data_IF_279519253756
#
_entry.id   IF_279519253756
#
_cell.length_a   1.000
_cell.length_b   1.000
_cell.length_c   1.000
_cell.angle_alpha   90.00
_cell.angle_beta   90.00
_cell.angle_gamma   90.00
#
_symmetry.space_group_name_H-M   'P 1'
#
loop_
_entity.id
_entity.type
_entity.pdbx_description
1 polymer ?
#
# COMPACT_ATOMS: atom_id res chain seq x y z
N UNK A 1 19.19 -10.20 4.43
CA UNK A 1 19.22 -10.00 6.07
C UNK A 1 17.94 -10.39 6.68
N UNK A 2 18.38 -10.97 8.53
CA UNK A 2 17.69 -11.10 9.03
C UNK A 2 16.67 -9.88 9.26
N UNK A 3 15.29 -10.00 8.35
CA UNK A 3 14.37 -8.79 9.02
C UNK A 3 13.01 -9.29 8.59
N UNK A 4 11.87 -8.77 8.80
CA UNK A 4 10.35 -8.78 9.00
C UNK A 4 10.32 -8.59 7.52
N UNK A 5 9.09 -9.34 7.25
CA UNK A 5 8.46 -9.00 6.02
C UNK A 5 7.07 -8.54 6.10
N UNK A 6 6.86 -7.33 5.17
CA UNK A 6 6.29 -6.30 4.95
C UNK A 6 5.50 -6.18 3.92
N UNK A 7 3.94 -5.61 3.98
CA UNK A 7 3.80 -5.37 2.76
C UNK A 7 2.94 -3.55 2.89
N UNK A 8 3.15 -3.00 1.74
CA UNK A 8 3.58 -1.47 1.66
C UNK A 8 2.37 -1.27 0.47
N UNK A 9 1.43 -1.00 1.05
CA UNK A 9 0.44 0.00 -0.16
C UNK A 9 0.83 1.09 -0.74
N UNK A 10 0.83 1.13 -2.12
CA UNK A 10 1.44 2.39 -2.80
C UNK A 10 0.42 2.63 -4.02
N UNK A 11 0.50 4.05 -3.77
CA UNK A 11 -1.32 5.17 -4.48
C UNK A 11 -0.83 6.19 -4.74
N UNK A 12 -1.21 6.70 -6.36
CA UNK A 12 -0.94 7.94 -6.84
C UNK A 12 -1.94 8.22 -7.66
N UNK A 13 -2.50 9.55 -7.95
CA UNK A 13 -3.24 10.21 -9.12
C UNK A 13 -2.86 11.36 -9.46
N UNK A 14 -1.91 12.03 -9.10
CA UNK A 14 -1.47 13.46 -9.43
C UNK A 14 -0.35 13.13 -10.87
N UNK A 15 0.00 14.23 -11.96
CA UNK A 15 0.58 14.09 -12.58
C UNK A 15 1.22 12.37 -13.52
N UNK A 16 1.86 11.70 -13.62
CA UNK A 16 2.21 10.57 -14.18
C UNK A 16 2.14 9.60 -13.08
N UNK A 17 1.08 9.02 -12.54
CA UNK A 17 0.77 8.61 -11.82
C UNK A 17 1.38 7.06 -11.72
N UNK A 18 1.20 6.86 -12.83
CA UNK A 18 2.37 5.59 -12.67
C UNK A 18 3.52 5.16 -12.75
N UNK A 19 4.34 6.17 -12.89
CA UNK A 19 5.91 6.91 -12.62
C UNK A 19 5.84 7.19 -11.26
N UNK A 20 5.20 7.83 -10.75
CA UNK A 20 4.97 8.22 -9.61
C UNK A 20 5.30 6.59 -8.19
N UNK A 21 4.34 5.93 -8.95
CA UNK A 21 4.41 4.69 -7.99
C UNK A 21 5.99 3.80 -8.53
N UNK A 22 6.23 3.69 -9.76
CA UNK A 22 7.65 3.27 -10.03
C UNK A 22 8.78 3.98 -9.02
N UNK A 23 8.87 5.37 -9.41
CA UNK A 23 9.60 6.10 -8.18
C UNK A 23 9.59 5.99 -7.02
N UNK A 24 8.69 5.74 -6.25
CA UNK A 24 8.07 5.22 -5.00
C UNK A 24 8.98 3.86 -4.70
N UNK A 25 9.04 2.92 -5.36
CA UNK A 25 9.54 1.60 -5.43
C UNK A 25 10.80 1.47 -5.18
N UNK A 26 11.55 2.37 -6.16
CA UNK A 26 13.10 2.81 -5.78
C UNK A 26 13.44 3.20 -4.90
N UNK A 27 12.34 4.36 -4.67
CA UNK A 27 13.28 5.21 -3.03
C UNK A 27 12.65 4.76 -2.44
N UNK A 28 12.17 3.61 -1.97
CA UNK A 28 11.84 2.36 -0.62
C UNK A 28 13.24 1.34 -0.76
N UNK A 29 13.78 1.11 -2.10
CA UNK A 29 14.49 0.50 -2.12
C UNK A 29 16.24 1.44 -2.05
N UNK A 30 16.08 2.20 -1.93
CA UNK A 30 17.18 3.24 -1.40
C UNK A 30 16.86 3.36 0.26
N UNK A 31 16.05 3.10 0.88
CA UNK A 31 16.08 3.33 2.03
C UNK A 31 17.57 2.63 2.84
N UNK A 32 18.18 2.92 3.67
CA UNK A 32 18.97 2.02 5.04
C UNK A 32 17.89 1.22 6.00
N UNK A 33 17.90 -0.42 5.30
CA UNK A 33 17.46 -0.85 6.43
C UNK A 33 15.83 -1.40 5.49
N UNK A 34 15.55 -1.39 4.22
CA UNK A 34 14.59 -1.58 3.60
C UNK A 34 15.14 -2.70 2.75
N UNK A 35 14.60 -4.06 2.10
CA UNK A 35 15.18 -4.33 0.99
C UNK A 35 13.69 -4.48 0.10
N UNK A 36 13.32 -3.77 -1.08
CA UNK A 36 12.29 -3.90 -1.85
C UNK A 36 12.46 -5.98 -2.57
N UNK A 37 11.80 -6.40 -1.91
CA UNK A 37 12.05 -8.66 -2.57
C UNK A 37 10.95 -8.30 -3.83
N UNK A 38 9.98 -7.44 -3.87
CA UNK A 38 8.91 -7.64 -5.35
C UNK A 38 7.62 -6.65 -4.95
N UNK A 39 6.98 -6.46 -6.01
CA UNK A 39 5.93 -5.42 -6.25
C UNK A 39 5.01 -6.20 -7.07
N UNK A 40 3.92 -5.72 -6.60
CA UNK A 40 2.43 -6.47 -7.62
C UNK A 40 2.74 -5.78 -9.23
N UNK A 41 1.63 -5.89 -9.89
CA UNK A 41 1.18 -5.06 -11.04
C UNK A 41 0.78 -3.90 -10.41
N UNK A 42 0.58 -3.00 -11.28
CA UNK A 42 -0.15 -1.83 -11.33
C UNK A 42 -1.23 -1.94 -11.62
N UNK A 43 -2.35 -1.18 -10.62
CA UNK A 43 -4.01 -0.95 -11.50
C UNK A 43 -4.54 0.17 -11.44
N UNK A 44 -5.16 0.59 -12.66
CA UNK A 44 -6.14 1.92 -12.77
C UNK A 44 -7.11 1.24 -11.23
N UNK A 45 -7.08 2.23 -10.93
CA UNK A 45 -8.82 2.21 -9.85
C UNK A 45 -9.46 3.40 -9.42
N UNK A 46 -10.65 3.10 -9.09
CA UNK A 46 -11.42 4.88 -9.16
C UNK A 46 -11.44 5.04 -7.66
N UNK A 47 -11.44 6.18 -7.36
CA UNK A 47 -10.98 7.08 -5.87
C UNK A 47 -12.58 6.86 -5.14
N UNK A 48 -11.83 6.33 -3.49
CA UNK A 48 -12.69 6.18 -2.73
C UNK A 48 -12.49 7.14 -1.92
N UNK A 49 -13.72 7.52 -1.47
CA UNK A 49 -14.65 8.85 -0.83
C UNK A 49 -14.66 10.29 -1.92
N UNK A 50 -13.56 10.98 -1.95
CA UNK A 50 -14.04 11.78 -3.12
C UNK A 50 -13.61 11.45 -4.28
N UNK A 51 -14.71 11.59 -5.00
CA UNK A 51 -15.05 10.67 -6.29
C UNK A 51 -14.69 12.10 -7.46
N UNK A 52 -15.05 13.17 -7.26
CA UNK A 52 -14.42 13.99 -8.69
C UNK A 52 -13.16 14.39 -8.58
N UNK A 53 -12.24 13.51 -8.80
CA UNK A 53 -10.89 13.59 -9.02
C UNK A 53 -10.36 12.44 -9.94
N UNK A 54 -9.14 12.63 -10.35
CA UNK A 54 -8.68 11.37 -11.71
C UNK A 54 -8.46 9.91 -10.85
N UNK A 55 -8.29 8.81 -11.43
CA UNK A 55 -8.18 7.42 -11.35
C UNK A 55 -6.76 6.86 -10.82
N UNK A 56 -6.61 6.66 -9.58
CA UNK A 56 -5.16 6.71 -8.95
C UNK A 56 -5.17 4.97 -9.82
N UNK A 57 -3.37 5.25 -9.95
CA UNK A 57 -2.67 3.97 -9.92
C UNK A 57 -2.37 3.39 -8.51
N UNK A 58 -2.64 2.13 -8.53
CA UNK A 58 -2.50 1.40 -6.97
C UNK A 58 -1.33 0.12 -7.22
N UNK A 59 -0.66 -0.16 -6.48
CA UNK A 59 0.19 -1.55 -6.72
C UNK A 59 0.65 -1.78 -4.99
N UNK A 60 1.20 -3.01 -4.80
CA UNK A 60 1.29 -2.97 -3.15
C UNK A 60 3.12 -4.08 -3.35
N UNK A 61 4.18 -2.98 -2.52
CA UNK A 61 5.35 -3.71 -2.76
C UNK A 61 5.46 -4.20 -1.39
N UNK A 62 6.16 -6.09 -1.60
CA UNK A 62 6.58 -6.82 -0.12
C UNK A 62 8.24 -6.46 -0.14
N UNK A 63 8.05 -5.90 1.01
CA UNK A 63 9.67 -5.35 1.64
C UNK A 63 9.98 -6.34 2.70
N UNK A 64 11.31 -6.87 3.17
CA UNK A 64 12.01 -6.88 3.73
C UNK A 64 12.42 -6.02 4.46
N UNK A 65 12.69 -5.92 6.29
CA UNK A 65 12.70 -4.67 6.99
C UNK A 65 13.82 -4.94 8.15
N UNK A 66 14.51 -4.48 8.83
CA UNK A 66 15.24 -4.13 10.18
C UNK A 66 14.44 -3.09 10.58
N UNK A 67 14.03 -2.24 9.91
CA UNK A 67 13.57 -1.39 11.02
C UNK A 67 12.05 -1.60 11.95
N UNK A 68 12.02 -1.16 12.92
CA UNK A 68 10.51 -1.10 13.49
C UNK A 68 9.06 -0.62 13.10
N UNK A 69 8.05 -1.10 13.18
CA UNK A 69 7.27 -0.56 12.62
C UNK A 69 6.76 1.13 12.39
N UNK A 70 7.01 1.59 13.70
CA UNK A 70 7.15 3.07 14.03
C UNK A 70 8.25 3.49 12.57
N UNK A 71 9.80 3.07 12.77
CA UNK A 71 10.45 3.65 11.75
C UNK A 71 10.92 3.78 10.51
N UNK A 72 9.81 2.46 10.35
CA UNK A 72 9.54 2.15 8.92
C UNK A 72 8.07 3.24 8.49
N UNK A 73 7.05 3.68 9.25
CA UNK A 73 6.30 4.69 8.95
C UNK A 73 6.65 5.68 9.07
N UNK A 74 7.87 6.28 9.27
CA UNK A 74 8.49 7.07 9.75
C UNK A 74 9.54 7.96 8.16
N UNK A 75 10.32 6.62 7.85
CA UNK A 75 11.17 6.07 6.58
C UNK A 75 9.54 6.38 5.68
N UNK A 76 8.51 5.86 5.35
CA UNK A 76 7.56 6.22 4.00
C UNK A 76 6.91 7.49 4.00
N UNK A 77 6.74 8.11 5.04
CA UNK A 77 6.67 9.34 5.15
C UNK A 77 7.70 10.28 4.80
N UNK A 78 8.89 9.93 4.89
CA UNK A 78 10.19 10.81 4.68
C UNK A 78 10.58 10.40 2.81
N UNK A 79 9.50 9.24 2.15
CA UNK A 79 9.74 9.21 0.52
C UNK A 79 8.64 9.88 0.43
N UNK A 80 7.62 9.57 0.80
CA UNK A 80 5.88 10.81 0.49
C UNK A 80 7.09 12.15 0.23
N UNK A 81 7.29 12.72 1.60
CA UNK A 81 7.40 13.92 1.41
C UNK A 81 8.68 14.60 0.60
N UNK A 82 9.80 13.39 0.07
CA UNK A 82 10.80 13.73 -0.91
C UNK A 82 10.12 13.69 -2.28
N UNK A 83 9.07 12.86 -2.63
CA UNK A 83 7.99 12.98 -3.36
C UNK A 83 6.95 14.54 -3.98
N UNK A 84 7.40 14.65 -2.61
CA UNK A 84 6.34 16.03 -2.32
C UNK A 84 5.01 15.87 -2.26
N UNK A 85 4.76 14.91 -1.25
CA UNK A 85 3.93 14.60 -1.28
C UNK A 85 3.12 16.19 0.05
N UNK A 86 1.75 16.58 -0.20
CA UNK A 86 1.42 17.51 0.46
C UNK A 86 -0.68 17.17 0.97
N UNK A 87 -0.60 17.45 2.32
CA UNK A 87 -1.72 16.75 3.09
C UNK A 87 -2.41 17.66 3.37
N UNK A 88 -3.21 18.21 2.54
CA UNK A 88 -4.18 19.52 2.27
C UNK A 88 -5.53 18.72 2.70
N UNK A 89 -5.93 17.86 1.91
CA UNK A 89 -7.37 17.31 2.12
C UNK A 89 -7.44 15.79 2.20
N UNK A 90 -8.30 15.53 3.29
CA UNK A 90 -8.37 13.92 3.87
C UNK A 90 -9.07 13.05 2.54
N UNK A 91 -8.35 12.29 1.52
CA UNK A 91 -8.75 11.19 0.66
C UNK A 91 -8.98 11.97 -0.59
N UNK A 92 -8.29 13.32 -0.52
CA UNK A 92 -8.04 14.63 -2.15
C UNK A 92 -7.28 13.72 -2.74
N UNK A 93 -6.59 14.50 -3.87
CA UNK A 93 -5.42 14.00 -4.81
C UNK A 93 -4.29 14.06 -4.22
N UNK A 94 -3.35 13.11 -4.70
CA UNK A 94 -2.38 13.04 -4.41
C UNK A 94 -0.94 12.44 -4.75
N UNK A 95 0.40 12.94 -4.87
CA UNK A 95 1.51 12.70 -5.83
C UNK A 95 2.14 11.32 -5.54
N UNK A 96 1.72 10.87 -4.21
CA UNK A 96 2.35 9.52 -3.66
C UNK A 96 1.28 9.57 -1.98
N UNK A 97 1.26 7.97 -2.02
CA UNK A 97 0.54 7.95 -0.69
C UNK A 97 1.01 6.36 -0.60
N UNK A 98 2.02 6.07 0.59
CA UNK A 98 2.52 4.57 1.29
C UNK A 98 1.88 4.35 2.47
N UNK A 99 1.41 3.29 2.68
CA UNK A 99 0.80 2.64 3.77
C UNK A 99 1.30 1.43 3.97
N UNK A 100 1.51 1.01 5.11
CA UNK A 100 1.95 0.43 6.69
C UNK A 100 0.21 -1.15 6.32
N UNK A 101 0.30 -1.99 4.80
CA UNK A 101 -0.65 -2.93 5.00
C UNK A 101 -0.91 -3.92 6.19
N UNK A 102 0.94 -4.43 6.53
CA UNK A 102 1.68 -5.57 7.42
C UNK A 102 2.57 -5.00 7.52
N UNK A 103 2.89 -5.80 8.87
CA UNK A 103 4.47 -5.96 9.16
C UNK A 103 4.47 -7.07 9.92
N UNK A 104 5.35 -8.26 9.82
CA UNK A 104 5.04 -10.04 9.76
C UNK A 104 3.73 -9.99 10.32
N UNK A 105 3.58 -10.50 11.12
CA UNK A 105 1.95 -11.13 11.83
C UNK A 105 1.59 -10.20 13.16
N UNK A 106 2.49 -9.32 12.68
CA UNK A 106 1.99 -7.90 14.75
C UNK A 106 0.69 -7.41 14.79
N UNK A 107 0.14 -7.32 15.35
CA UNK A 107 -0.93 -6.73 15.76
C UNK A 107 -0.61 -5.34 16.81
N UNK A 108 -0.45 -4.37 15.93
CA UNK A 108 0.38 -2.84 16.60
C UNK A 108 -0.83 -1.50 16.35
N UNK A 109 -0.99 -0.96 17.64
CA UNK A 109 -1.78 -0.39 17.97
C UNK A 109 -1.22 0.77 18.70
N UNK A 110 -0.29 1.84 17.73
CA UNK A 110 -0.10 2.81 18.55
C UNK A 110 -0.46 4.46 17.54
N UNK A 111 -0.23 5.68 18.27
CA UNK A 111 -1.07 6.70 17.34
C UNK A 111 -1.79 6.94 17.00
N UNK A 112 -2.00 7.25 15.31
CA UNK A 112 -1.24 7.56 14.31
C UNK A 112 -0.53 6.01 13.99
N UNK A 113 -0.67 5.16 14.10
CA UNK A 113 -0.53 3.99 13.72
C UNK A 113 -1.26 2.32 14.04
N UNK A 114 -1.80 1.65 13.21
CA UNK A 114 -2.49 0.77 13.43
C UNK A 114 -2.47 -0.14 12.11
N UNK A 115 -1.57 -1.47 12.26
CA UNK A 115 -1.08 -2.49 11.65
C UNK A 115 -1.97 -4.10 12.06
N UNK A 116 -2.60 -4.70 10.88
CA UNK A 116 -3.06 -4.76 9.92
C UNK A 116 -3.80 -3.30 9.50
N UNK A 117 -3.01 -2.35 8.43
CA UNK A 117 -3.99 -1.32 8.22
C UNK A 117 -5.58 -1.25 8.21
N UNK A 118 -6.41 -1.16 9.18
CA UNK A 118 -7.88 -1.46 9.50
C UNK A 118 -8.59 -0.94 8.55
N UNK A 119 -8.76 0.03 7.60
CA UNK A 119 -9.41 -0.17 6.26
C UNK A 119 -9.24 -1.24 5.28
N UNK A 120 -8.08 -1.78 5.18
CA UNK A 120 -7.37 -2.66 4.16
C UNK A 120 -8.54 -4.00 3.52
N UNK A 121 -9.29 -4.40 4.72
CA UNK A 121 -10.35 -5.85 3.94
C UNK A 121 -11.62 -5.31 3.56
N UNK A 122 -11.62 -3.50 3.31
CA UNK A 122 -12.80 -2.84 2.29
C UNK A 122 -12.32 -2.26 1.44
N UNK A 123 -11.13 -2.72 0.83
CA UNK A 123 -10.70 -1.96 -0.25
C UNK A 123 -10.48 -2.97 -1.32
N UNK A 124 -10.95 -2.85 -2.77
CA UNK A 124 -10.55 -3.67 -3.74
C UNK A 124 -9.28 -3.26 -4.05
N UNK A 125 -8.78 -1.85 -4.35
CA UNK A 125 -7.56 -1.36 -4.85
C UNK A 125 -6.43 -1.54 -3.98
N UNK A 126 -6.34 -2.83 -2.65
CA UNK A 126 -5.54 -3.12 -1.83
C UNK A 126 -5.58 -4.86 -1.82
N UNK A 127 -6.82 -4.83 -1.90
CA UNK A 127 -6.67 -6.45 -1.94
C UNK A 127 -6.49 -7.15 -3.51
N UNK A 128 -6.82 -6.49 -4.16
CA UNK A 128 -6.59 -7.27 -5.68
C UNK A 128 -5.36 -7.53 -5.65
N UNK A 129 -4.13 -5.99 -6.08
CA UNK A 129 -2.52 -6.15 -5.88
C UNK A 129 -2.15 -7.16 -5.04
N UNK A 130 -2.78 -7.11 -3.27
CA UNK A 130 -1.87 -7.51 -2.45
C UNK A 130 -2.45 -9.47 -3.03
N UNK A 131 -3.17 -9.52 -3.52
CA UNK A 131 -3.44 -11.31 -3.32
C UNK A 131 -2.67 -11.74 -4.42
N UNK A 132 -2.09 -11.41 -5.63
CA UNK A 132 -0.66 -10.99 -6.48
C UNK A 132 0.13 -11.79 -5.54
N UNK A 133 0.53 -11.42 -4.75
CA UNK A 133 1.96 -11.28 -3.70
C UNK A 133 1.49 -12.20 -3.02
N UNK A 134 0.41 -12.73 -2.38
CA UNK A 134 -0.12 -13.09 -1.24
C UNK A 134 -1.34 -13.88 -0.81
N UNK A 135 -1.79 -14.41 -1.94
CA UNK A 135 -3.02 -15.12 -1.77
C UNK A 135 -3.78 -15.90 -0.85
N UNK A 136 -3.02 -16.81 -0.44
CA UNK A 136 -3.08 -17.33 1.06
C UNK A 136 -2.66 -16.91 2.29
N UNK A 137 -1.95 -15.75 2.24
CA UNK A 137 -1.37 -15.47 3.48
C UNK A 137 -2.54 -15.39 4.21
N UNK A 138 -2.87 -15.39 5.88
CA UNK A 138 -4.31 -15.25 6.17
C UNK A 138 -4.29 -13.93 7.40
N UNK A 139 -5.09 -12.95 7.40
CA UNK A 139 -5.15 -11.67 8.44
C UNK A 139 -5.58 -12.22 9.30
N UNK A 140 -4.43 -11.85 10.35
CA UNK A 140 -4.51 -12.22 11.56
C UNK A 140 -5.92 -11.53 12.65
N UNK A 141 -6.46 -10.62 12.15
CA UNK A 141 -7.98 -10.33 12.58
C UNK A 141 -9.22 -11.38 11.98
N UNK A 142 -8.26 -11.36 11.04
CA UNK A 142 -9.99 -11.83 10.36
C UNK A 142 -9.92 -13.50 10.22
N UNK A 143 -9.13 -14.03 10.92
CA UNK A 143 -8.88 -16.05 10.20
C UNK A 143 -9.22 -16.27 9.05
N UNK A 144 -9.32 -15.09 7.95
CA UNK A 144 -9.39 -15.54 6.54
C UNK A 144 -8.11 -15.17 5.83
N UNK A 145 -7.89 -16.03 4.60
CA UNK A 145 -6.64 -15.28 3.56
C UNK A 145 -6.97 -14.46 3.38
N UNK A 146 -6.22 -13.88 2.39
CA UNK A 146 -6.25 -12.60 1.51
C UNK A 146 -6.99 -12.73 0.62
N UNK A 147 -7.04 -13.81 0.15
CA UNK A 147 -8.20 -14.14 -1.27
C UNK A 147 -9.46 -14.29 -0.67
N UNK A 148 -9.74 -14.77 0.52
CA UNK A 148 -10.95 -14.65 1.08
C UNK A 148 -11.82 -13.63 1.83
N UNK A 149 -10.76 -12.72 1.64
CA UNK A 149 -11.45 -10.99 2.22
C UNK A 149 -11.77 -10.57 1.00
N UNK A 150 -11.14 -10.79 -0.29
CA UNK A 150 -11.53 -10.11 -1.56
C UNK A 150 -12.31 -10.69 -1.96
N UNK A 151 -12.94 -12.26 -2.37
CA UNK A 151 -14.21 -12.84 -2.23
C UNK A 151 -15.33 -12.33 -1.52
N UNK A 152 -14.87 -11.82 -0.28
CA UNK A 152 -15.99 -11.27 0.29
C UNK A 152 -16.39 -10.03 0.52
N UNK A 153 -15.87 -9.16 -0.39
CA UNK A 153 -15.97 -8.03 -0.78
C UNK A 153 -17.13 -7.29 -1.74
N UNK A 154 -17.71 -6.03 -0.95
CA UNK A 154 -18.97 -5.65 -1.48
C UNK A 154 -18.12 -4.16 -2.66
N UNK A 155 -17.34 -4.08 -2.30
CA UNK A 155 -16.32 -3.18 -2.94
C UNK A 155 -16.99 -3.20 -4.28
N UNK A 156 -17.34 -2.82 -5.51
CA UNK A 156 -17.55 -2.57 -6.31
C UNK A 156 -17.09 -1.61 -7.10
N UNK A 157 -15.91 -1.10 -6.56
CA UNK A 157 -15.10 -0.15 -7.50
C UNK A 157 -13.68 -0.62 -8.53
N UNK A 158 -14.06 -0.09 -9.70
CA UNK A 158 -13.27 -0.45 -10.78
C UNK A 158 -11.79 -0.37 -10.34
N UNK A 159 -11.06 -1.24 -10.25
CA UNK A 159 -9.44 -2.20 -10.56
C UNK A 159 -9.45 -2.67 -11.97
N UNK A 160 -8.43 -2.18 -12.47
CA UNK A 160 -7.86 -2.52 -14.02
C UNK A 160 -6.56 -2.68 -14.25
N UNK A 161 -6.14 -4.02 -14.43
CA UNK A 161 -4.25 -3.80 -14.42
C UNK A 161 -4.30 -3.40 -15.72
N UNK A 162 -3.22 -2.54 -15.56
CA UNK A 162 -2.13 -1.86 -16.50
C UNK A 162 -1.22 -3.01 -17.00
N UNK A 163 -1.42 -3.20 -18.09
CA UNK A 163 -0.05 -3.78 -18.92
C UNK A 163 0.16 -2.61 -19.53
N UNK A 164 2.04 -3.29 -19.68
CA UNK A 164 2.93 -2.27 -20.61
C UNK A 164 2.99 -3.10 -21.72
#
# INVERSE_FOLDING_TARGET
MNGVICYIGIGSNLGNALENCRNAVENLGQCKGIEVTRFSSFYETEAVGIVNQKNFVNAVAEIRTVLSARKLLQELQNVEKKMGRRREVKGGPRIIDLDILFYGHDLIRETDLEVPHPEMHKRRFVLEPLEELTSYMIHPVFCISIRGLKERLTDDKMVKLIRN
#
